data_IF_154869402114
#
_entry.id   IF_154869402114
#
_cell.length_a   1.000
_cell.length_b   1.000
_cell.length_c   1.000
_cell.angle_alpha   90.00
_cell.angle_beta   90.00
_cell.angle_gamma   90.00
#
_symmetry.space_group_name_H-M   'P 1'
#
loop_
_entity.id
_entity.type
_entity.pdbx_description
1 polymer ?
#
# COMPACT_ATOMS: atom_id res chain seq x y z
N UNK A 1 -14.17 -1.11 4.94
CA UNK A 1 -15.13 -0.72 6.64
C UNK A 1 -14.88 -0.99 7.38
N UNK A 2 -14.42 -0.19 8.55
CA UNK A 2 -14.17 -0.67 10.06
C UNK A 2 -15.46 -1.12 10.38
N UNK A 3 -14.74 -2.61 10.99
CA UNK A 3 -16.20 -3.01 12.17
C UNK A 3 -15.13 -2.73 13.77
N UNK A 4 -16.57 -2.51 13.91
CA UNK A 4 -16.52 -1.68 15.28
C UNK A 4 -16.11 -3.31 16.25
N UNK A 5 -15.32 -3.19 17.59
CA UNK A 5 -15.88 -5.03 18.15
C UNK A 5 -16.06 -4.04 19.72
N UNK A 6 -16.65 -4.44 20.53
CA UNK A 6 -17.34 -4.00 21.63
C UNK A 6 -16.31 -3.78 23.00
N UNK A 7 -16.15 -2.44 23.38
CA UNK A 7 -15.64 -1.63 24.31
C UNK A 7 -14.99 -2.64 25.80
N UNK A 8 -13.71 -1.92 25.97
CA UNK A 8 -13.36 -1.72 27.52
C UNK A 8 -13.67 -0.22 27.69
N UNK A 9 -14.40 0.29 28.58
CA UNK A 9 -14.53 1.61 29.05
C UNK A 9 -13.14 2.48 28.64
N UNK A 10 -13.62 3.37 27.10
CA UNK A 10 -13.21 4.21 26.67
C UNK A 10 -11.92 4.23 25.07
N UNK A 11 -12.03 2.44 25.18
CA UNK A 11 -11.03 2.46 24.14
C UNK A 11 -12.24 2.32 22.99
N UNK A 12 -11.79 2.19 21.66
CA UNK A 12 -12.27 2.16 20.29
C UNK A 12 -11.70 1.21 19.66
N UNK A 13 -11.91 0.04 19.48
CA UNK A 13 -10.84 -0.80 18.67
C UNK A 13 -11.78 -1.05 17.26
N UNK A 14 -10.90 -1.07 16.17
CA UNK A 14 -10.77 -0.71 15.38
C UNK A 14 -10.33 -2.03 14.40
N UNK A 15 -10.60 -2.82 13.29
CA UNK A 15 -9.86 -4.14 12.74
C UNK A 15 -9.85 -3.66 11.02
N UNK A 16 -8.94 -3.59 11.01
CA UNK A 16 -8.73 -3.55 9.23
C UNK A 16 -8.60 -4.53 8.92
N UNK A 17 -9.34 -4.46 7.51
CA UNK A 17 -9.47 -5.49 6.54
C UNK A 17 -7.80 -5.77 5.95
N UNK A 18 -8.15 -7.22 5.64
CA UNK A 18 -6.94 -7.44 5.14
C UNK A 18 -6.82 -7.01 3.10
N UNK A 19 -7.69 -5.99 2.57
CA UNK A 19 -7.45 -5.49 1.63
C UNK A 19 -6.50 -4.15 2.31
N UNK A 20 -7.01 -3.53 3.33
CA UNK A 20 -6.33 -2.21 4.14
C UNK A 20 -4.80 -2.82 4.02
N UNK A 21 -4.46 -3.86 5.29
CA UNK A 21 -3.40 -4.19 5.21
C UNK A 21 -2.65 -3.73 4.35
N UNK A 22 -3.01 -4.88 3.02
CA UNK A 22 -2.49 -5.09 1.78
C UNK A 22 -1.65 -3.26 1.00
N UNK A 23 -2.89 -2.35 1.23
CA UNK A 23 -2.56 -0.85 0.70
C UNK A 23 -1.86 -0.36 1.53
N UNK A 24 -1.78 -0.84 3.23
CA UNK A 24 -0.78 -0.14 3.12
C UNK A 24 0.62 -0.66 3.30
N UNK A 25 0.95 -2.12 3.19
CA UNK A 25 2.04 -3.09 3.06
C UNK A 25 2.67 -2.41 1.36
N UNK A 26 1.84 -2.50 0.44
CA UNK A 26 2.50 -1.41 -0.34
C UNK A 26 3.01 -0.43 -0.60
N UNK A 27 1.87 0.59 0.05
CA UNK A 27 2.58 1.63 0.03
C UNK A 27 3.95 1.86 1.09
N UNK A 28 3.81 1.10 2.54
CA UNK A 28 5.47 1.24 2.93
C UNK A 28 6.56 0.76 2.72
N UNK A 29 5.97 -0.16 1.31
CA UNK A 29 7.26 -0.89 0.34
C UNK A 29 7.80 0.09 -0.31
N UNK A 30 6.75 0.90 -0.99
CA UNK A 30 7.19 2.24 -1.86
C UNK A 30 8.06 3.17 -1.38
N UNK A 31 7.49 3.26 -0.28
CA UNK A 31 8.81 4.23 0.80
C UNK A 31 10.06 3.84 0.87
N UNK A 32 9.90 2.65 0.98
CA UNK A 32 11.45 2.06 2.00
C UNK A 32 12.14 1.08 1.02
N UNK A 33 11.66 0.84 -0.24
CA UNK A 33 12.61 0.02 -0.96
C UNK A 33 13.81 0.52 -1.25
N UNK A 34 13.75 1.83 -1.88
CA UNK A 34 14.92 2.86 -2.00
C UNK A 34 15.91 2.50 -1.20
N UNK A 35 16.07 2.11 0.38
CA UNK A 35 16.57 2.18 1.02
C UNK A 35 17.19 0.51 1.17
N UNK A 36 16.76 -0.68 0.82
CA UNK A 36 16.53 -2.02 0.53
C UNK A 36 16.14 -2.90 1.85
N UNK A 37 15.37 -2.15 2.17
CA UNK A 37 14.50 -2.56 2.69
C UNK A 37 13.16 -3.29 2.56
N UNK A 38 12.80 -4.97 2.47
CA UNK A 38 12.18 -5.59 1.75
C UNK A 38 11.20 -6.14 2.53
N UNK A 39 10.93 -6.05 3.99
CA UNK A 39 10.47 -6.94 4.73
C UNK A 39 8.74 -6.69 4.54
N UNK A 40 8.42 -5.64 4.28
CA UNK A 40 7.37 -5.30 3.36
C UNK A 40 6.61 -5.50 2.25
N UNK A 41 7.41 -6.35 1.63
CA UNK A 41 7.20 -6.75 0.56
C UNK A 41 7.21 -8.89 0.75
N UNK A 42 7.70 -9.09 1.92
CA UNK A 42 8.59 -10.29 2.35
C UNK A 42 6.61 -10.95 3.30
N UNK A 43 5.58 -9.38 3.69
CA UNK A 43 4.83 -9.61 4.42
C UNK A 43 3.95 -9.79 3.19
N UNK A 44 4.00 -9.50 2.09
CA UNK A 44 2.62 -9.05 0.80
C UNK A 44 2.78 -10.77 0.27
N UNK A 45 4.11 -11.13 0.31
CA UNK A 45 4.67 -13.00 -0.25
C UNK A 45 3.49 -13.52 0.58
N UNK A 46 3.78 -13.73 1.73
CA UNK A 46 2.89 -14.07 2.86
C UNK A 46 1.46 -14.10 2.75
N UNK A 47 1.17 -13.19 2.46
CA UNK A 47 -0.55 -12.47 2.46
C UNK A 47 -0.65 -13.23 0.66
N UNK A 48 0.12 -13.31 -0.04
CA UNK A 48 -0.30 -13.65 -1.21
C UNK A 48 -1.83 -12.93 -1.89
N UNK A 49 -1.44 -11.64 -1.90
CA UNK A 49 -3.05 -10.73 -2.38
C UNK A 49 -2.78 -11.00 -3.99
N UNK A 50 -3.88 -10.57 -4.45
CA UNK A 50 -4.49 -10.20 -5.88
C UNK A 50 -3.41 -9.42 -6.06
N UNK A 51 -3.13 -9.67 -7.57
CA UNK A 51 -2.76 -8.23 -8.18
C UNK A 51 -3.69 -7.05 -8.11
N UNK A 52 -4.91 -7.57 -8.34
CA UNK A 52 -5.91 -6.69 -8.70
C UNK A 52 -5.74 -5.39 -6.84
N UNK A 53 -5.65 -6.13 -5.47
CA UNK A 53 -5.20 -5.78 -4.39
C UNK A 53 -3.77 -4.41 -3.94
N UNK A 54 -2.95 -5.31 -4.70
CA UNK A 54 -1.67 -4.31 -5.31
C UNK A 54 -2.35 -3.10 -6.18
N UNK A 55 -3.08 -3.11 -6.70
CA UNK A 55 -3.36 -2.11 -8.02
C UNK A 55 -3.88 -0.79 -6.82
N UNK A 56 -4.94 -1.38 -5.90
CA UNK A 56 -5.26 -0.78 -5.00
C UNK A 56 -4.57 -0.10 -4.26
N UNK A 57 -3.38 -0.43 -3.60
CA UNK A 57 -2.47 -0.05 -2.61
C UNK A 57 -1.17 0.78 -4.15
N UNK A 58 -1.27 0.80 -4.95
CA UNK A 58 -0.76 1.44 -5.92
C UNK A 58 -0.99 2.65 -6.09
N UNK A 59 -2.44 3.03 -6.73
CA UNK A 59 -3.53 3.66 -6.47
C UNK A 59 -3.49 4.52 -5.15
N UNK A 60 -3.49 4.10 -4.15
CA UNK A 60 -3.77 4.65 -3.15
C UNK A 60 -2.32 6.07 -3.02
N UNK A 61 -1.24 5.39 -2.95
CA UNK A 61 0.25 5.51 -2.86
C UNK A 61 -0.06 6.82 -4.49
N UNK A 62 -0.64 6.83 -5.33
CA UNK A 62 -1.09 8.02 -6.15
C UNK A 62 -1.90 9.45 -5.80
N UNK A 63 -2.73 8.46 -5.30
CA UNK A 63 -4.16 9.38 -4.76
C UNK A 63 -3.42 10.34 -3.05
N UNK A 64 -2.95 9.87 -2.56
CA UNK A 64 -2.45 10.56 -1.03
C UNK A 64 -1.38 11.27 -1.02
N UNK A 65 -0.16 10.27 -1.93
CA UNK A 65 1.04 11.10 -1.63
C UNK A 65 1.00 12.18 -2.99
N UNK A 66 0.33 11.94 -4.00
CA UNK A 66 0.29 13.02 -5.70
C UNK A 66 -0.61 14.35 -5.27
N UNK A 67 -1.64 13.98 -3.97
CA UNK A 67 -2.55 15.12 -4.16
C UNK A 67 -2.26 16.53 -4.16
N UNK A 68 -1.40 16.85 -3.53
CA UNK A 68 -0.94 18.33 -3.16
C UNK A 68 0.34 18.63 -3.78
N UNK A 69 1.03 17.67 -4.82
CA UNK A 69 2.30 18.14 -5.06
C UNK A 69 2.11 18.86 -6.57
N UNK A 70 3.17 20.02 -6.85
CA UNK A 70 3.08 20.13 -8.52
C UNK A 70 3.21 19.28 -9.56
N UNK A 71 2.33 19.68 -11.07
CA UNK A 71 2.75 18.95 -11.61
C UNK A 71 3.76 17.86 -12.07
N UNK A 72 4.88 18.61 -11.93
CA UNK A 72 6.52 18.01 -12.62
C UNK A 72 6.09 17.01 -11.24
N UNK A 73 5.70 16.64 -10.01
CA UNK A 73 6.59 15.95 -8.62
C UNK A 73 5.16 14.88 -9.42
N UNK A 74 3.83 15.36 -9.55
CA UNK A 74 2.95 14.26 -9.45
C UNK A 74 3.28 13.53 -10.88
N UNK A 75 3.72 13.87 -11.58
CA UNK A 75 4.24 12.81 -13.08
C UNK A 75 4.97 11.94 -12.82
N UNK A 76 6.70 12.55 -11.84
CA UNK A 76 7.47 11.80 -11.50
C UNK A 76 7.20 10.70 -10.30
N UNK A 77 5.91 10.96 -10.10
CA UNK A 77 5.57 10.03 -8.48
C UNK A 77 4.66 9.10 -9.48
N UNK A 78 3.83 9.32 -10.62
CA UNK A 78 3.27 8.45 -10.96
C UNK A 78 4.31 7.09 -12.03
N UNK A 79 5.31 7.96 -12.21
CA UNK A 79 6.40 7.26 -12.78
C UNK A 79 6.68 6.39 -11.59
N UNK A 80 7.67 6.41 -10.82
CA UNK A 80 8.07 5.97 -9.71
C UNK A 80 7.22 4.91 -9.04
N UNK A 81 5.57 4.70 -9.00
CA UNK A 81 4.24 3.90 -8.80
C UNK A 81 4.03 3.06 -10.20
N UNK A 82 4.82 3.12 -11.04
CA UNK A 82 4.62 2.42 -12.84
C UNK A 82 5.67 1.45 -12.40
N UNK A 83 6.91 1.73 -12.03
CA UNK A 83 8.30 1.13 -11.82
C UNK A 83 7.77 0.17 -11.20
N UNK A 84 7.19 0.57 -9.51
CA UNK A 84 7.43 -0.18 -9.06
C UNK A 84 5.70 -1.42 -9.13
N UNK A 85 4.54 -1.53 -9.75
CA UNK A 85 3.99 -1.56 -10.37
C UNK A 85 4.51 -3.00 -11.60
N UNK A 86 5.36 -2.53 -12.37
CA UNK A 86 6.63 -3.63 -13.25
C UNK A 86 6.89 -4.80 -12.30
N UNK A 87 7.79 -4.07 -11.32
CA UNK A 87 8.20 -5.08 -10.35
C UNK A 87 7.72 -6.17 -9.42
N UNK A 88 6.22 -5.90 -8.54
CA UNK A 88 5.30 -6.43 -8.12
C UNK A 88 4.77 -7.52 -8.96
N UNK A 89 4.48 -6.96 -10.39
CA UNK A 89 3.84 -7.62 -10.84
C UNK A 89 4.37 -9.05 -10.87
N UNK A 90 6.01 -9.69 -10.98
CA UNK A 90 6.83 -10.52 -10.72
C UNK A 90 6.67 -11.37 -9.92
N UNK A 91 5.82 -11.13 -9.21
CA UNK A 91 5.75 -11.74 -7.84
C UNK A 91 4.13 -11.98 -8.07
N UNK A 92 3.42 -11.18 -8.33
CA UNK A 92 1.81 -11.71 -8.04
C UNK A 92 1.40 -11.52 -9.08
N UNK A 93 0.76 -12.52 -9.75
CA UNK A 93 0.20 -12.71 -11.43
C UNK A 93 -1.43 -12.70 -10.65
#
# INVERSE_FOLDING_TARGET
>A
MLKKIETFENIELYALSLSDIVILKVATYFDRRERGIERDLEDLLKIKPSFLEIKKGLNFIVENQGADLPDKFKKKLKENVHELEIELKKFFK
#
